data_IF_919155309203
#
_entry.id   IF_919155309203
#
_cell.length_a   1.000
_cell.length_b   1.000
_cell.length_c   1.000
_cell.angle_alpha   90.00
_cell.angle_beta   90.00
_cell.angle_gamma   90.00
#
_symmetry.space_group_name_H-M   'P 1'
#
loop_
_entity.id
_entity.type
_entity.pdbx_description
1 polymer ?
#
# COMPACT_ATOMS: atom_id res chain seq x y z
N UNK A 1 -60.63 -19.55 19.64
CA UNK A 1 -59.51 -20.76 19.07
C UNK A 1 -58.15 -19.83 18.44
N UNK A 2 -57.04 -20.52 18.84
CA UNK A 2 -56.01 -19.69 18.62
C UNK A 2 -55.49 -20.14 17.78
N UNK A 3 -54.96 -19.36 16.24
CA UNK A 3 -54.32 -19.92 14.76
C UNK A 3 -53.07 -19.65 15.33
N UNK A 4 -52.26 -20.45 15.50
CA UNK A 4 -50.68 -20.64 15.01
C UNK A 4 -50.32 -20.55 13.98
N UNK A 5 -50.32 -19.40 13.34
CA UNK A 5 -49.19 -18.96 12.12
C UNK A 5 -48.05 -20.13 12.48
N UNK A 6 -47.94 -20.83 11.55
CA UNK A 6 -46.74 -21.71 11.21
C UNK A 6 -46.02 -20.18 10.24
N UNK A 7 -44.46 -20.59 11.48
CA UNK A 7 -43.74 -19.66 10.58
C UNK A 7 -43.13 -20.75 9.26
N UNK A 8 -43.65 -19.67 8.46
CA UNK A 8 -43.01 -20.72 7.02
C UNK A 8 -41.56 -20.57 7.17
N UNK A 9 -41.01 -21.68 6.70
CA UNK A 9 -39.41 -21.64 6.55
C UNK A 9 -38.57 -21.36 5.78
N UNK A 10 -37.52 -20.66 5.81
CA UNK A 10 -36.67 -20.06 4.91
C UNK A 10 -36.37 -20.70 3.88
N UNK A 11 -36.98 -20.41 2.11
CA UNK A 11 -36.69 -21.20 1.24
C UNK A 11 -34.61 -21.38 1.03
N UNK A 12 -34.20 -21.92 1.09
CA UNK A 12 -32.86 -21.64 0.75
C UNK A 12 -32.46 -22.12 -0.83
N UNK A 13 -31.73 -21.18 -1.12
CA UNK A 13 -31.52 -21.28 -2.61
C UNK A 13 -30.14 -20.95 -3.11
N UNK A 14 -29.31 -21.80 -3.83
CA UNK A 14 -27.96 -21.31 -4.40
C UNK A 14 -27.93 -20.00 -5.21
N UNK A 15 -27.05 -19.09 -5.10
CA UNK A 15 -26.72 -18.00 -5.75
C UNK A 15 -26.55 -18.08 -7.31
N UNK A 16 -26.56 -19.45 -7.77
CA UNK A 16 -26.02 -19.71 -9.06
C UNK A 16 -27.77 -20.09 -9.90
N UNK A 17 -28.47 -20.45 -9.05
CA UNK A 17 -29.95 -20.74 -8.78
C UNK A 17 -30.79 -19.50 -8.96
N UNK A 18 -30.60 -18.69 -7.67
CA UNK A 18 -31.44 -17.24 -7.90
C UNK A 18 -31.70 -16.82 -8.37
N UNK A 19 -31.10 -16.19 -9.80
CA UNK A 19 -31.52 -15.51 -11.07
C UNK A 19 -32.41 -16.49 -11.73
N UNK A 20 -32.21 -17.32 -11.81
CA UNK A 20 -32.99 -18.52 -13.28
C UNK A 20 -34.55 -18.41 -12.44
N UNK A 21 -34.58 -19.32 -10.70
CA UNK A 21 -35.96 -18.73 -9.89
C UNK A 21 -36.20 -17.72 -9.90
N UNK A 22 -36.07 -16.50 -9.83
CA UNK A 22 -36.38 -14.97 -9.59
C UNK A 22 -36.94 -14.63 -11.09
N UNK A 23 -36.75 -15.16 -12.00
CA UNK A 23 -36.88 -14.99 -13.40
C UNK A 23 -38.59 -15.95 -13.43
N UNK A 24 -38.63 -17.10 -12.93
CA UNK A 24 -39.49 -17.77 -12.75
C UNK A 24 -40.55 -17.29 -12.17
N UNK A 25 -41.06 -16.99 -10.92
CA UNK A 25 -41.44 -16.27 -9.93
C UNK A 25 -42.10 -14.56 -10.24
N UNK A 26 -41.12 -14.23 -11.14
CA UNK A 26 -41.81 -12.54 -11.61
C UNK A 26 -42.22 -13.02 -12.85
N UNK A 27 -41.93 -13.76 -13.52
CA UNK A 27 -42.64 -13.91 -14.97
C UNK A 27 -44.03 -13.30 -15.00
N UNK A 28 -44.69 -13.57 -14.21
CA UNK A 28 -46.48 -13.44 -14.49
C UNK A 28 -46.75 -11.68 -14.05
N UNK A 29 -45.42 -10.80 -13.84
CA UNK A 29 -45.43 -9.78 -14.01
C UNK A 29 -44.71 -9.23 -14.69
N UNK A 30 -43.52 -9.56 -14.69
CA UNK A 30 -42.39 -8.44 -15.29
C UNK A 30 -42.58 -8.75 -16.89
N UNK A 31 -43.16 -10.11 -17.72
CA UNK A 31 -43.38 -10.32 -19.05
C UNK A 31 -44.62 -9.15 -19.63
N UNK A 32 -45.45 -9.10 -18.25
CA UNK A 32 -46.72 -7.75 -19.15
C UNK A 32 -46.62 -6.50 -19.28
N UNK A 33 -45.72 -5.91 -18.03
CA UNK A 33 -45.07 -4.86 -17.88
C UNK A 33 -43.96 -4.53 -19.20
N UNK A 34 -43.24 -5.56 -19.64
CA UNK A 34 -41.99 -5.15 -20.91
C UNK A 34 -43.14 -5.11 -22.14
N UNK A 35 -44.20 -5.80 -21.67
CA UNK A 35 -45.32 -6.00 -23.32
C UNK A 35 -46.25 -4.51 -23.35
N UNK A 36 -46.74 -3.76 -22.56
CA UNK A 36 -47.13 -2.89 -22.18
C UNK A 36 -46.10 -1.50 -22.21
N UNK A 37 -44.73 -1.71 -21.55
CA UNK A 37 -43.95 -0.43 -22.26
C UNK A 37 -43.41 -0.57 -24.21
N UNK A 38 -43.50 -1.86 -24.03
CA UNK A 38 -43.14 -1.71 -25.61
C UNK A 38 -44.35 -0.75 -26.46
N UNK A 39 -45.38 -1.48 -26.16
CA UNK A 39 -46.80 -0.62 -27.03
C UNK A 39 -46.98 0.59 -26.27
N UNK A 40 -46.30 1.50 -25.17
CA UNK A 40 -45.71 2.62 -24.84
C UNK A 40 -44.75 2.98 -25.61
N UNK A 41 -44.18 2.94 -26.28
CA UNK A 41 -43.29 3.11 -27.09
C UNK A 41 -43.07 3.04 -28.42
N UNK A 42 -43.80 2.01 -29.10
CA UNK A 42 -44.59 1.90 -30.66
C UNK A 42 -45.85 3.08 -30.55
N UNK A 43 -46.78 3.65 -29.53
CA UNK A 43 -47.71 4.34 -29.54
C UNK A 43 -46.29 5.76 -29.82
N UNK A 44 -45.71 6.13 -28.81
CA UNK A 44 -44.38 7.50 -28.73
C UNK A 44 -44.29 7.62 -30.54
N UNK A 45 -43.96 6.99 -30.79
CA UNK A 45 -43.14 6.37 -32.23
C UNK A 45 -44.23 6.81 -33.48
N UNK A 46 -45.43 6.00 -33.32
CA UNK A 46 -46.38 6.58 -34.05
C UNK A 46 -46.88 8.09 -33.91
N UNK A 47 -47.06 8.71 -33.02
CA UNK A 47 -47.11 10.06 -32.38
C UNK A 47 -46.43 10.97 -33.01
N UNK A 48 -44.97 10.53 -32.68
CA UNK A 48 -43.95 11.11 -33.53
C UNK A 48 -43.79 11.41 -34.75
N UNK A 49 -44.35 10.60 -35.55
CA UNK A 49 -44.41 9.52 -36.94
C UNK A 49 -45.78 11.05 -37.34
N UNK A 50 -46.60 10.72 -36.91
CA UNK A 50 -47.77 11.81 -36.65
C UNK A 50 -47.65 13.62 -36.76
N UNK A 51 -46.40 14.19 -36.21
CA UNK A 51 -45.99 15.54 -36.22
C UNK A 51 -44.63 15.30 -36.95
N UNK A 52 -43.88 14.22 -37.65
CA UNK A 52 -43.40 14.75 -38.80
C UNK A 52 -44.41 14.58 -40.42
N UNK A 53 -44.79 14.25 -40.04
CA UNK A 53 -46.19 13.60 -41.12
C UNK A 53 -47.10 15.22 -41.61
N UNK A 54 -47.36 15.74 -40.37
CA UNK A 54 -48.02 17.40 -40.16
C UNK A 54 -46.86 18.41 -40.61
N UNK A 55 -45.95 18.23 -40.25
CA UNK A 55 -44.45 18.58 -40.37
C UNK A 55 -44.46 19.17 -42.41
N UNK A 56 -44.36 17.86 -43.40
CA UNK A 56 -44.05 17.65 -44.36
C UNK A 56 -45.56 17.97 -45.05
N UNK A 57 -46.36 18.40 -44.22
CA UNK A 57 -47.98 18.81 -45.06
C UNK A 57 -47.56 20.04 -45.09
N UNK A 58 -47.03 21.09 -43.81
CA UNK A 58 -46.56 22.12 -43.85
C UNK A 58 -45.66 22.51 -44.74
N UNK A 59 -44.45 21.99 -44.80
CA UNK A 59 -44.04 21.72 -46.02
C UNK A 59 -44.15 22.84 -47.52
N UNK A 60 -44.81 21.34 -47.86
CA UNK A 60 -45.69 21.31 -48.99
C UNK A 60 -47.00 22.59 -49.38
N UNK A 61 -47.60 22.83 -48.00
CA UNK A 61 -48.39 23.84 -48.04
C UNK A 61 -47.79 25.55 -48.46
N UNK A 62 -46.37 25.54 -47.88
CA UNK A 62 -45.48 26.48 -48.09
C UNK A 62 -44.88 26.37 -49.50
N UNK A 63 -43.96 25.90 -49.78
CA UNK A 63 -43.79 25.45 -51.29
C UNK A 63 -44.89 25.99 -52.26
N UNK A 64 -46.25 25.34 -52.30
CA UNK A 64 -47.41 25.62 -53.10
C UNK A 64 -47.74 27.35 -53.19
N UNK A 65 -47.23 27.86 -52.14
CA UNK A 65 -47.67 29.25 -51.61
C UNK A 65 -46.37 30.20 -51.89
N UNK A 66 -44.99 29.25 -52.21
CA UNK A 66 -43.92 30.21 -52.50
C UNK A 66 -44.35 30.57 -54.23
N UNK A 67 -44.13 29.16 -54.54
CA UNK A 67 -44.71 28.99 -55.82
C UNK A 67 -45.41 29.67 -56.52
N UNK A 68 -46.73 30.37 -56.34
CA UNK A 68 -47.94 31.18 -56.54
C UNK A 68 -47.43 32.35 -56.70
N UNK A 69 -46.14 32.94 -55.67
CA UNK A 69 -45.46 34.33 -56.07
C UNK A 69 -46.47 35.30 -54.97
N UNK A 70 -47.45 35.22 -54.92
CA UNK A 70 -48.16 36.13 -53.80
C UNK A 70 -47.43 36.85 -52.87
N UNK A 71 -47.16 38.33 -52.91
CA UNK A 71 -46.60 39.50 -52.25
C UNK A 71 -47.01 39.28 -50.91
N UNK A 72 -48.18 38.86 -50.56
CA UNK A 72 -49.00 38.58 -49.03
C UNK A 72 -48.63 37.71 -48.54
N UNK A 73 -48.32 36.24 -49.11
CA UNK A 73 -47.86 35.10 -48.14
C UNK A 73 -46.73 34.22 -48.35
N UNK A 74 -45.57 35.09 -49.81
CA UNK A 74 -44.48 35.01 -50.05
C UNK A 74 -43.81 34.33 -49.04
N UNK A 75 -43.00 35.51 -47.80
CA UNK A 75 -42.49 35.93 -46.82
C UNK A 75 -42.76 35.29 -45.96
N UNK A 76 -44.13 35.07 -45.36
CA UNK A 76 -45.23 33.89 -44.45
C UNK A 76 -44.84 32.58 -44.75
N UNK A 77 -44.74 32.51 -46.25
CA UNK A 77 -44.57 30.65 -46.57
C UNK A 77 -42.91 30.11 -46.22
N UNK A 78 -42.00 31.26 -46.51
CA UNK A 78 -40.76 31.10 -46.39
C UNK A 78 -40.59 31.08 -44.69
N UNK A 79 -41.02 31.33 -43.88
CA UNK A 79 -41.01 31.26 -42.57
C UNK A 79 -41.80 29.71 -42.18
N UNK A 80 -42.72 29.11 -42.72
CA UNK A 80 -43.12 28.34 -42.54
C UNK A 80 -42.56 26.95 -43.02
N UNK A 81 -41.88 27.09 -44.44
CA UNK A 81 -40.84 26.50 -44.77
C UNK A 81 -39.55 25.96 -43.97
N UNK A 82 -39.24 26.89 -43.32
CA UNK A 82 -37.50 27.09 -42.19
C UNK A 82 -38.37 25.88 -40.74
N UNK A 83 -39.58 26.24 -40.32
CA UNK A 83 -40.18 26.08 -39.17
C UNK A 83 -40.00 24.79 -39.56
N UNK A 84 -40.68 24.04 -40.46
CA UNK A 84 -41.16 22.70 -40.80
C UNK A 84 -40.21 21.64 -40.71
N UNK A 85 -39.53 21.95 -41.68
CA UNK A 85 -37.81 21.41 -42.04
C UNK A 85 -37.02 21.86 -40.43
N UNK A 86 -36.31 22.54 -39.62
CA UNK A 86 -35.85 22.53 -38.33
C UNK A 86 -36.79 21.35 -37.58
N UNK A 87 -38.32 21.45 -37.43
CA UNK A 87 -38.96 20.26 -36.61
C UNK A 87 -38.70 19.23 -36.72
N UNK A 88 -38.80 18.67 -37.98
CA UNK A 88 -38.49 17.97 -38.76
C UNK A 88 -37.11 17.03 -38.36
N UNK A 89 -35.91 18.31 -38.45
CA UNK A 89 -34.68 17.76 -38.13
C UNK A 89 -34.54 17.74 -36.92
N UNK A 90 -35.12 18.23 -35.83
CA UNK A 90 -35.16 18.04 -34.26
C UNK A 90 -35.77 16.57 -34.02
N UNK A 91 -36.66 16.04 -34.63
CA UNK A 91 -37.63 14.89 -34.28
C UNK A 91 -36.67 13.96 -34.82
N UNK A 92 -35.88 13.66 -36.24
CA UNK A 92 -34.94 12.80 -36.48
C UNK A 92 -33.92 12.43 -35.80
N UNK A 93 -33.88 13.53 -34.29
CA UNK A 93 -32.59 12.91 -34.00
C UNK A 93 -32.81 12.20 -32.41
N UNK A 94 -34.34 12.07 -32.41
CA UNK A 94 -34.79 11.34 -31.23
C UNK A 94 -34.16 9.60 -31.70
N UNK A 95 -33.68 9.18 -30.84
CA UNK A 95 -33.56 7.49 -30.94
C UNK A 95 -34.36 6.51 -30.11
N UNK A 96 -35.28 5.82 -30.85
CA UNK A 96 -36.21 5.41 -29.88
C UNK A 96 -35.58 2.98 -29.72
N UNK A 97 -35.19 3.28 -28.39
CA UNK A 97 -34.43 1.69 -27.74
C UNK A 97 -35.30 0.55 -28.49
N UNK A 98 -35.12 -0.63 -28.56
CA UNK A 98 -35.70 -2.00 -28.55
C UNK A 98 -35.67 -2.59 -27.82
N UNK A 99 -35.32 -2.30 -26.70
CA UNK A 99 -35.01 -3.31 -25.51
C UNK A 99 -35.79 -2.42 -23.83
N UNK A 100 -36.39 -3.27 -23.19
CA UNK A 100 -37.31 -2.19 -22.06
C UNK A 100 -36.10 -2.38 -20.97
N UNK A 101 -35.63 -1.24 -20.18
CA UNK A 101 -35.39 -1.50 -19.04
C UNK A 101 -35.64 -0.15 -18.07
N UNK A 102 -35.49 -0.06 -16.98
CA UNK A 102 -35.56 1.09 -15.82
C UNK A 102 -34.53 2.43 -17.08
N UNK A 103 -33.64 2.53 -17.11
CA UNK A 103 -32.74 3.06 -17.39
C UNK A 103 -33.14 3.39 -18.92
N UNK A 104 -33.59 2.78 -19.81
CA UNK A 104 -33.72 2.76 -21.50
C UNK A 104 -34.82 4.09 -21.45
N UNK A 105 -35.90 3.54 -20.60
CA UNK A 105 -37.37 4.22 -20.50
C UNK A 105 -37.07 5.78 -19.67
N UNK A 106 -35.60 5.51 -18.89
CA UNK A 106 -35.70 6.84 -18.30
C UNK A 106 -35.03 7.94 -19.27
N UNK A 107 -33.76 7.03 -20.00
CA UNK A 107 -33.36 8.09 -20.77
C UNK A 107 -34.18 8.64 -21.74
N UNK A 108 -35.13 7.72 -22.54
CA UNK A 108 -36.16 8.22 -23.53
C UNK A 108 -36.75 9.05 -23.08
N UNK A 109 -37.25 9.20 -22.22
CA UNK A 109 -38.47 10.61 -21.54
C UNK A 109 -37.84 11.91 -21.41
N UNK A 110 -36.67 11.63 -20.93
CA UNK A 110 -35.43 12.91 -20.75
C UNK A 110 -35.16 13.41 -22.41
N UNK A 111 -34.58 12.56 -23.48
CA UNK A 111 -34.44 12.85 -24.44
C UNK A 111 -35.57 13.48 -25.04
N UNK A 112 -36.41 12.69 -25.53
CA UNK A 112 -37.74 12.89 -25.94
C UNK A 112 -39.26 14.58 -25.20
N UNK A 113 -38.40 14.20 -23.72
CA UNK A 113 -38.85 15.74 -23.75
C UNK A 113 -38.04 17.04 -23.94
N UNK A 114 -36.89 16.90 -23.71
CA UNK A 114 -35.97 18.50 -24.84
C UNK A 114 -36.29 18.23 -25.66
N UNK A 115 -36.54 17.27 -26.64
CA UNK A 115 -37.29 17.17 -28.26
C UNK A 115 -38.31 18.37 -28.46
N UNK A 116 -38.86 17.25 -27.53
CA UNK A 116 -40.70 18.43 -27.68
C UNK A 116 -40.49 19.66 -27.53
N UNK A 117 -39.91 19.58 -26.35
CA UNK A 117 -39.78 21.18 -25.72
C UNK A 117 -38.95 22.29 -26.67
N UNK A 118 -38.14 21.49 -27.10
CA UNK A 118 -37.12 22.49 -28.19
C UNK A 118 -38.49 22.59 -29.60
N UNK A 119 -39.14 21.58 -29.71
CA UNK A 119 -40.10 21.59 -31.07
C UNK A 119 -41.36 22.74 -30.39
N UNK A 120 -41.50 23.08 -29.23
CA UNK A 120 -42.54 24.03 -28.73
C UNK A 120 -42.49 25.30 -28.86
N UNK A 121 -40.68 25.41 -28.68
CA UNK A 121 -39.93 26.68 -28.49
C UNK A 121 -40.13 27.28 -29.97
N UNK A 122 -39.90 26.41 -31.06
CA UNK A 122 -39.78 26.51 -32.57
C UNK A 122 -41.55 27.04 -32.79
N UNK A 123 -42.53 26.23 -32.00
CA UNK A 123 -43.70 26.53 -32.62
C UNK A 123 -44.18 28.03 -32.37
N UNK A 124 -43.98 28.23 -30.73
CA UNK A 124 -44.21 29.58 -30.20
C UNK A 124 -43.70 30.45 -30.92
N UNK A 125 -42.34 30.53 -31.18
CA UNK A 125 -41.53 32.35 -32.01
C UNK A 125 -42.33 31.79 -33.47
N UNK A 126 -42.51 31.02 -33.93
CA UNK A 126 -43.13 31.20 -35.44
C UNK A 126 -44.42 31.49 -35.88
N UNK A 127 -45.68 30.56 -35.24
CA UNK A 127 -46.59 30.55 -35.47
C UNK A 127 -47.18 31.70 -35.30
N UNK A 128 -47.20 32.83 -34.28
CA UNK A 128 -47.52 34.11 -34.90
C UNK A 128 -46.95 34.78 -35.84
N UNK A 129 -46.17 34.63 -36.13
CA UNK A 129 -45.59 35.45 -37.60
C UNK A 129 -46.19 34.82 -38.57
N UNK A 130 -46.88 33.85 -38.97
CA UNK A 130 -47.20 33.19 -39.92
C UNK A 130 -48.71 33.23 -39.62
N UNK A 131 -49.42 34.11 -38.93
CA UNK A 131 -50.77 34.52 -38.47
C UNK A 131 -51.47 35.45 -39.92
N UNK A 132 -53.01 35.81 -40.06
CA UNK A 132 -53.70 34.11 -40.13
C UNK A 132 -53.60 33.55 -40.92
N UNK A 133 -52.60 33.29 -41.68
CA UNK A 133 -52.29 32.34 -42.89
C UNK A 133 -52.34 30.92 -42.13
N UNK A 134 -52.56 29.87 -43.39
CA UNK A 134 -52.55 28.69 -43.12
C UNK A 134 -53.01 27.62 -41.74
N UNK A 135 -54.07 27.93 -41.09
CA UNK A 135 -54.91 27.75 -40.06
C UNK A 135 -54.99 26.43 -39.90
N UNK A 136 -55.52 26.03 -40.53
CA UNK A 136 -55.38 24.14 -40.74
C UNK A 136 -54.67 24.06 -40.97
N UNK A 137 -53.48 23.76 -41.41
CA UNK A 137 -51.93 23.24 -41.09
C UNK A 137 -51.92 23.31 -39.69
N UNK A 138 -51.26 25.00 -39.12
CA UNK A 138 -51.38 24.67 -37.88
C UNK A 138 -51.86 24.01 -36.50
N UNK A 139 -53.44 24.46 -36.92
CA UNK A 139 -54.03 23.50 -35.89
C UNK A 139 -54.15 22.07 -36.40
N UNK A 140 -53.40 21.46 -37.37
CA UNK A 140 -53.44 20.02 -37.55
C UNK A 140 -52.09 19.55 -36.30
N UNK A 141 -50.90 20.55 -37.15
CA UNK A 141 -49.35 20.88 -36.23
C UNK A 141 -49.96 20.08 -34.55
N UNK A 142 -50.71 21.50 -34.00
CA UNK A 142 -51.14 21.52 -33.07
C UNK A 142 -51.68 20.34 -32.38
N UNK A 143 -52.09 19.52 -32.87
CA UNK A 143 -53.02 18.16 -32.60
C UNK A 143 -51.95 17.30 -32.02
N UNK A 144 -51.05 17.33 -33.47
CA UNK A 144 -50.40 15.89 -33.75
C UNK A 144 -49.26 16.20 -32.35
N UNK A 145 -48.79 17.49 -32.56
CA UNK A 145 -47.92 18.00 -31.21
C UNK A 145 -48.05 17.25 -29.73
N UNK A 146 -49.51 17.47 -29.34
CA UNK A 146 -49.78 17.91 -27.99
C UNK A 146 -50.26 16.26 -28.25
N UNK A 147 -50.59 15.53 -28.86
CA UNK A 147 -50.73 13.98 -28.55
C UNK A 147 -49.47 13.14 -28.16
N UNK A 148 -48.01 13.78 -29.05
CA UNK A 148 -47.22 13.44 -28.75
C UNK A 148 -46.59 13.61 -27.42
N UNK A 149 -47.05 14.91 -26.93
CA UNK A 149 -46.60 15.62 -25.60
C UNK A 149 -47.07 14.33 -24.60
N UNK A 150 -48.66 13.79 -24.80
CA UNK A 150 -49.64 12.98 -23.61
C UNK A 150 -48.93 11.93 -23.79
N UNK A 151 -48.52 11.15 -25.00
CA UNK A 151 -47.74 10.11 -24.85
C UNK A 151 -46.43 10.10 -23.97
N UNK A 152 -45.40 10.82 -24.08
CA UNK A 152 -44.66 11.42 -23.35
C UNK A 152 -44.61 11.10 -21.43
N UNK A 153 -45.98 11.95 -21.48
CA UNK A 153 -46.58 11.76 -19.95
C UNK A 153 -46.92 10.57 -19.46
N UNK A 154 -47.85 9.78 -20.59
CA UNK A 154 -47.97 8.67 -19.92
C UNK A 154 -47.10 7.44 -20.05
N UNK A 155 -45.73 7.64 -21.03
CA UNK A 155 -44.28 6.81 -20.59
C UNK A 155 -43.64 7.23 -19.29
N UNK A 156 -44.06 7.90 -18.71
CA UNK A 156 -43.40 8.94 -18.02
C UNK A 156 -44.13 8.39 -16.38
N UNK A 157 -45.42 8.29 -16.41
CA UNK A 157 -46.21 8.00 -15.36
C UNK A 157 -45.67 6.12 -15.30
N UNK A 158 -45.94 5.54 -16.44
CA UNK A 158 -45.55 4.52 -16.36
C UNK A 158 -44.16 3.95 -15.63
N UNK A 159 -43.01 4.62 -16.78
CA UNK A 159 -42.14 4.14 -15.64
C UNK A 159 -41.53 4.83 -14.67
N UNK A 160 -42.46 5.61 -13.41
CA UNK A 160 -42.25 5.99 -12.58
C UNK A 160 -43.44 4.88 -11.32
N UNK A 161 -44.36 4.51 -11.88
CA UNK A 161 -45.44 4.13 -10.59
C UNK A 161 -45.61 2.61 -11.19
N UNK A 162 -45.59 2.44 -12.30
CA UNK A 162 -46.30 0.75 -13.05
C UNK A 162 -44.79 0.10 -13.32
N UNK A 163 -43.74 0.28 -13.27
CA UNK A 163 -42.51 -0.52 -14.23
C UNK A 163 -42.08 -0.66 -12.66
N UNK A 164 -42.37 -0.12 -11.59
CA UNK A 164 -41.61 0.04 -10.35
C UNK A 164 -41.16 -1.34 -9.72
N UNK A 165 -41.89 -2.66 -10.29
CA UNK A 165 -42.12 -3.85 -10.29
C UNK A 165 -41.20 -4.52 -10.52
N UNK A 166 -40.99 -4.27 -11.99
CA UNK A 166 -40.16 -4.37 -13.23
C UNK A 166 -38.62 -4.21 -12.56
N UNK A 167 -38.60 -2.98 -12.25
CA UNK A 167 -37.15 -1.99 -11.97
C UNK A 167 -36.67 -3.52 -10.71
N UNK A 168 -37.58 -3.28 -9.45
CA UNK A 168 -37.01 -4.42 -8.61
C UNK A 168 -36.22 -5.41 -8.80
N UNK A 169 -37.26 -6.09 -9.94
CA UNK A 169 -36.20 -7.59 -10.58
C UNK A 169 -35.52 -6.99 -11.18
N UNK A 170 -35.14 -6.31 -11.83
CA UNK A 170 -33.58 -5.67 -12.59
C UNK A 170 -32.90 -5.21 -11.70
N UNK A 171 -33.23 -4.59 -10.46
CA UNK A 171 -32.03 -4.27 -9.68
C UNK A 171 -31.54 -5.09 -8.82
N UNK A 172 -32.53 -6.70 -8.41
CA UNK A 172 -31.87 -7.75 -7.85
C UNK A 172 -31.56 -8.62 -8.77
N UNK A 173 -31.33 -8.33 -10.14
CA UNK A 173 -30.45 -8.91 -11.36
C UNK A 173 -29.21 -8.47 -10.79
N UNK A 174 -28.63 -6.93 -11.04
CA UNK A 174 -27.57 -5.99 -10.56
C UNK A 174 -27.14 -6.77 -9.81
N UNK A 175 -27.98 -6.83 -8.97
CA UNK A 175 -27.17 -7.50 -6.80
C UNK A 175 -26.87 -8.60 -7.01
N UNK A 176 -27.23 -10.00 -7.90
CA UNK A 176 -26.52 -11.13 -8.40
C UNK A 176 -25.63 -11.15 -9.04
N UNK A 177 -25.17 -10.42 -10.13
CA UNK A 177 -23.93 -10.01 -10.87
C UNK A 177 -23.20 -9.13 -9.84
N UNK A 178 -23.42 -8.75 -9.11
CA UNK A 178 -22.46 -7.86 -7.78
C UNK A 178 -22.06 -8.84 -6.99
N UNK A 179 -22.99 -9.63 -6.21
CA UNK A 179 -22.26 -10.98 -5.49
C UNK A 179 -20.98 -11.62 -6.21
N UNK A 180 -21.54 -12.14 -7.25
CA UNK A 180 -20.85 -12.92 -8.62
C UNK A 180 -19.31 -12.45 -8.55
N UNK A 181 -19.43 -11.24 -8.76
CA UNK A 181 -18.17 -10.46 -8.51
C UNK A 181 -17.08 -10.25 -7.80
N UNK A 182 -17.87 -10.01 -6.48
CA UNK A 182 -17.58 -9.74 -5.21
C UNK A 182 -16.96 -11.20 -4.84
N UNK A 183 -17.70 -12.22 -4.85
CA UNK A 183 -17.39 -13.82 -4.54
C UNK A 183 -15.96 -13.82 -5.31
N UNK A 184 -15.95 -13.98 -6.51
CA UNK A 184 -14.86 -13.98 -7.27
C UNK A 184 -13.14 -13.21 -7.25
N UNK A 185 -13.61 -11.89 -6.98
CA UNK A 185 -12.63 -10.88 -5.76
C UNK A 185 -12.33 -11.64 -4.69
N UNK A 186 -13.02 -12.06 -4.04
CA UNK A 186 -12.39 -12.78 -2.50
C UNK A 186 -11.61 -14.04 -2.97
N UNK A 187 -11.99 -14.75 -4.02
CA UNK A 187 -11.05 -16.42 -4.19
C UNK A 187 -9.66 -15.68 -4.59
N UNK A 188 -9.86 -13.94 -5.50
CA UNK A 188 -8.49 -14.21 -6.06
C UNK A 188 -7.56 -13.61 -4.87
N UNK A 189 -8.26 -12.58 -4.35
CA UNK A 189 -7.61 -12.30 -2.51
C UNK A 189 -7.21 -13.17 -1.94
N UNK A 190 -7.87 -14.53 -1.53
CA UNK A 190 -7.79 -15.87 -0.80
C UNK A 190 -6.31 -16.40 -1.58
N UNK A 191 -6.13 -16.94 -3.08
CA UNK A 191 -5.29 -17.08 -3.50
C UNK A 191 -4.17 -16.20 -3.30
N UNK A 192 -4.25 -14.93 -3.22
CA UNK A 192 -3.11 -14.15 -3.13
C UNK A 192 -2.55 -14.46 -1.88
N UNK A 193 -3.17 -14.58 -0.54
CA UNK A 193 -3.10 -14.43 0.57
C UNK A 193 -2.33 -16.15 0.90
N UNK A 194 -2.63 -17.27 0.25
CA UNK A 194 -2.41 -18.44 0.63
C UNK A 194 -0.62 -18.60 0.00
N UNK A 195 -0.44 -17.63 -1.50
CA UNK A 195 0.46 -17.56 -1.75
C UNK A 195 1.80 -17.04 -1.22
N UNK A 196 0.84 -15.84 -0.63
CA UNK A 196 1.94 -15.10 0.20
C UNK A 196 2.28 -15.72 1.75
N UNK A 197 1.74 -16.65 2.33
CA UNK A 197 2.07 -17.34 3.34
C UNK A 197 2.94 -18.20 3.04
N UNK A 198 3.02 -18.77 2.23
CA UNK A 198 3.70 -19.68 1.70
C UNK A 198 5.56 -19.62 0.90
N UNK A 199 5.39 -17.68 0.48
CA UNK A 199 6.47 -17.03 0.92
C UNK A 199 7.15 -17.03 2.44
N UNK A 200 6.33 -16.63 3.01
CA UNK A 200 6.95 -16.36 4.32
C UNK A 200 7.48 -17.45 5.09
N UNK A 201 6.57 -18.57 4.91
CA UNK A 201 7.26 -19.78 5.15
C UNK A 201 8.48 -20.44 4.89
N UNK A 202 9.23 -19.77 3.43
CA UNK A 202 10.04 -20.19 2.88
C UNK A 202 11.31 -19.31 3.41
N UNK A 203 10.83 -18.08 3.73
CA UNK A 203 11.64 -16.51 4.37
C UNK A 203 12.00 -17.69 5.88
N UNK A 204 11.14 -17.62 6.47
CA UNK A 204 11.38 -18.19 7.95
C UNK A 204 12.45 -19.57 8.33
N UNK A 205 11.92 -20.71 6.85
CA UNK A 205 13.03 -21.79 7.34
C UNK A 205 14.40 -20.96 6.95
N UNK A 206 14.45 -20.15 5.78
CA UNK A 206 15.76 -19.96 5.53
C UNK A 206 16.43 -18.48 6.38
N UNK A 207 15.89 -18.17 7.40
CA UNK A 207 15.74 -17.10 8.61
C UNK A 207 16.70 -18.13 9.60
N UNK A 208 15.93 -19.15 9.76
CA UNK A 208 16.12 -20.34 11.08
C UNK A 208 17.69 -20.78 10.60
N UNK A 209 17.83 -21.34 9.61
CA UNK A 209 19.10 -22.02 8.35
C UNK A 209 19.97 -21.03 8.63
N UNK A 210 19.86 -19.81 8.86
CA UNK A 210 21.24 -18.93 8.38
C UNK A 210 21.19 -18.63 10.48
N UNK A 211 20.49 -18.44 11.09
CA UNK A 211 20.44 -18.39 12.45
C UNK A 211 21.23 -19.85 13.01
N UNK A 212 21.34 -20.71 12.69
CA UNK A 212 21.56 -22.56 13.09
C UNK A 212 23.48 -21.82 12.73
N UNK A 213 23.64 -22.00 11.24
CA UNK A 213 24.99 -21.30 10.79
C UNK A 213 25.75 -20.87 11.67
N UNK A 214 25.21 -19.17 12.38
CA UNK A 214 25.67 -18.31 12.84
C UNK A 214 26.25 -18.92 14.15
N UNK A 215 25.22 -19.65 14.76
CA UNK A 215 25.53 -20.10 16.28
C UNK A 215 26.59 -21.37 16.07
N UNK A 216 26.69 -22.30 15.08
CA UNK A 216 27.62 -23.08 14.59
C UNK A 216 29.00 -22.67 14.43
N UNK A 217 29.18 -21.20 13.69
CA UNK A 217 30.75 -20.42 13.58
C UNK A 217 30.68 -19.77 14.89
N UNK A 218 30.21 -19.53 15.48
CA UNK A 218 30.27 -18.91 16.90
C UNK A 218 30.78 -19.60 17.83
N UNK A 219 30.30 -21.12 17.58
CA UNK A 219 30.79 -22.33 18.58
C UNK A 219 31.72 -23.13 18.12
N UNK A 220 32.79 -22.86 16.80
CA UNK A 220 33.91 -23.00 16.63
C UNK A 220 35.21 -22.73 17.66
N UNK A 221 36.10 -23.47 18.19
CA UNK A 221 37.04 -23.38 18.98
C UNK A 221 38.10 -22.18 19.10
N UNK A 222 38.26 -22.17 17.46
CA UNK A 222 38.99 -21.54 17.82
C UNK A 222 38.69 -19.48 17.60
N UNK A 223 37.23 -19.47 17.63
CA UNK A 223 36.65 -17.94 17.67
C UNK A 223 36.08 -18.10 19.28
N UNK A 224 36.08 -19.42 20.13
CA UNK A 224 36.13 -19.02 21.35
C UNK A 224 37.17 -18.96 22.37
N UNK A 225 38.29 -19.88 21.51
CA UNK A 225 39.92 -19.64 22.25
C UNK A 225 40.21 -18.25 21.96
N UNK A 226 39.84 -17.43 20.56
CA UNK A 226 40.29 -15.76 21.32
C UNK A 226 39.46 -14.95 21.55
N UNK A 227 38.36 -15.51 22.20
CA UNK A 227 37.15 -14.60 22.92
C UNK A 227 38.16 -15.10 24.10
N UNK A 228 38.55 -16.07 25.15
CA UNK A 228 39.44 -16.40 26.34
C UNK A 228 40.34 -15.68 26.06
N UNK A 229 41.39 -15.17 25.13
CA UNK A 229 42.50 -14.82 24.82
C UNK A 229 42.45 -13.44 25.22
N UNK A 230 40.90 -13.06 24.43
CA UNK A 230 40.67 -11.62 24.91
C UNK A 230 40.94 -11.08 25.84
N UNK A 231 39.94 -11.80 26.65
CA UNK A 231 39.43 -11.35 28.04
C UNK A 231 40.63 -11.57 29.21
N UNK A 232 41.80 -12.43 28.85
CA UNK A 232 42.66 -12.75 29.59
C UNK A 232 43.93 -11.64 29.39
N UNK A 233 44.02 -10.94 28.05
CA UNK A 233 44.25 -9.53 27.75
C UNK A 233 43.65 -8.55 28.24
N UNK A 234 42.58 -8.46 28.67
CA UNK A 234 42.38 -7.38 29.34
C UNK A 234 42.48 -7.54 30.78
N UNK A 235 42.58 -8.72 31.26
CA UNK A 235 42.99 -9.02 32.46
C UNK A 235 44.53 -8.58 32.87
N UNK A 236 45.65 -8.71 32.03
CA UNK A 236 46.79 -9.15 32.18
C UNK A 236 47.12 -7.15 31.71
N UNK A 237 46.11 -6.68 31.44
CA UNK A 237 46.13 -4.63 30.46
C UNK A 237 46.14 -4.24 31.94
N UNK A 238 45.07 -4.90 32.95
CA UNK A 238 44.40 -4.55 34.37
C UNK A 238 45.61 -5.04 35.56
N UNK A 239 46.61 -6.00 35.40
CA UNK A 239 47.70 -6.21 36.17
C UNK A 239 48.73 -5.01 35.85
N UNK A 240 49.16 -5.11 34.48
CA UNK A 240 50.49 -4.21 34.14
C UNK A 240 50.34 -2.67 34.40
N UNK A 241 48.97 -2.15 34.08
CA UNK A 241 48.45 -1.02 35.07
C UNK A 241 48.64 -0.58 36.64
N UNK A 242 48.28 -1.40 37.10
CA UNK A 242 48.18 -1.80 38.49
C UNK A 242 49.77 -1.82 38.85
N UNK A 243 50.77 -2.69 38.62
CA UNK A 243 51.94 -2.97 38.91
C UNK A 243 52.71 -2.09 38.43
N UNK A 244 52.48 -0.69 37.33
CA UNK A 244 53.41 0.33 36.93
C UNK A 244 52.65 1.53 37.55
N UNK A 245 51.73 1.26 38.36
CA UNK A 245 51.28 2.76 38.90
C UNK A 245 52.00 3.35 39.91
N UNK A 246 52.90 3.23 40.15
CA UNK A 246 53.79 4.08 40.92
C UNK A 246 54.82 4.59 40.16
N UNK A 247 55.14 3.79 39.11
CA UNK A 247 55.72 4.36 37.42
C UNK A 247 55.64 5.97 36.76
N UNK A 248 54.25 5.51 36.93
CA UNK A 248 53.31 6.34 35.96
C UNK A 248 53.78 7.59 36.02
N UNK A 249 53.85 8.60 37.06
CA UNK A 249 54.00 9.98 37.38
C UNK A 249 55.51 9.89 37.30
N UNK A 250 56.20 9.14 38.01
CA UNK A 250 57.59 9.58 37.71
C UNK A 250 58.13 9.26 35.91
N UNK A 251 57.60 8.62 35.07
CA UNK A 251 57.57 8.54 33.71
C UNK A 251 57.25 9.83 33.05
N UNK A 252 55.89 10.51 33.26
CA UNK A 252 55.88 11.49 32.60
C UNK A 252 56.84 12.64 33.17
N UNK A 253 56.70 12.77 34.40
CA UNK A 253 57.91 13.78 34.78
C UNK A 253 59.27 13.44 34.19
N UNK A 254 59.58 12.18 34.30
CA UNK A 254 61.00 12.14 33.88
C UNK A 254 61.17 12.03 31.80
N UNK A 255 60.32 11.77 31.30
CA UNK A 255 59.91 12.08 29.98
C UNK A 255 59.72 13.92 29.43
N UNK A 256 58.71 14.71 30.29
CA UNK A 256 59.23 16.29 30.33
C UNK A 256 60.98 16.73 31.38
N UNK A 257 61.32 15.65 31.27
CA UNK A 257 63.42 16.13 31.60
C UNK A 257 63.79 15.68 30.40
N UNK A 258 63.49 14.66 30.09
CA UNK A 258 64.10 14.23 28.44
C UNK A 258 63.94 15.40 27.02
N UNK A 259 62.53 16.06 26.99
CA UNK A 259 62.26 16.90 26.13
C UNK A 259 62.41 18.59 26.37
N UNK A 260 62.52 18.98 27.50
CA UNK A 260 63.70 19.89 28.21
C UNK A 260 64.86 19.95 27.90
N UNK A 261 65.03 18.80 27.28
CA UNK A 261 66.69 18.97 27.39
C UNK A 261 67.60 18.44 28.40
N UNK A 262 67.17 18.73 29.66
CA UNK A 262 67.83 18.40 30.64
C UNK A 262 68.37 17.52 31.06
N UNK A 263 67.70 16.21 30.46
CA UNK A 263 68.41 14.80 30.72
C UNK A 263 68.07 13.89 28.90
N UNK A 264 69.59 13.60 28.82
CA UNK A 264 69.57 12.91 27.63
C UNK A 264 69.12 11.19 27.85
N UNK A 265 68.55 10.57 26.82
CA UNK A 265 67.91 9.48 26.54
C UNK A 265 68.29 9.17 25.23
N UNK A 266 68.55 8.11 25.27
CA UNK A 266 68.83 7.68 23.12
C UNK A 266 67.51 7.36 22.95
N UNK A 267 66.99 7.61 21.35
CA UNK A 267 66.05 7.81 20.34
C UNK A 267 65.26 6.47 21.09
N UNK A 268 65.58 5.44 21.10
CA UNK A 268 65.13 4.05 21.26
C UNK A 268 64.73 4.12 22.66
N UNK A 269 65.12 4.40 23.93
CA UNK A 269 64.66 4.90 25.22
C UNK A 269 63.11 5.83 25.14
N UNK A 270 63.60 6.58 24.87
CA UNK A 270 62.53 7.80 24.95
C UNK A 270 61.09 7.08 23.69
N UNK A 271 61.46 6.45 22.84
CA UNK A 271 60.15 5.79 22.19
C UNK A 271 59.88 4.72 22.74
N UNK A 272 60.37 4.15 23.59
CA UNK A 272 59.85 2.95 24.64
C UNK A 272 59.14 3.65 26.06
N UNK A 273 59.72 4.48 26.66
CA UNK A 273 59.33 5.50 27.41
C UNK A 273 57.61 6.18 27.16
N UNK A 274 57.59 6.74 25.65
CA UNK A 274 56.42 7.36 25.30
C UNK A 274 55.26 5.88 24.84
N UNK A 275 55.91 4.85 24.34
CA UNK A 275 54.86 3.81 24.28
C UNK A 275 54.61 2.95 26.03
N UNK A 276 55.40 2.99 26.56
CA UNK A 276 54.89 2.71 28.12
C UNK A 276 53.78 3.69 28.87
N UNK A 277 53.87 4.74 28.37
CA UNK A 277 52.97 5.90 28.79
C UNK A 277 51.32 6.04 27.75
N UNK A 278 51.71 5.44 26.69
CA UNK A 278 50.44 5.75 25.62
C UNK A 278 49.71 3.80 26.23
N UNK A 279 50.38 2.66 25.54
CA UNK A 279 49.73 1.25 25.87
C UNK A 279 50.79 0.91 27.08
N UNK A 280 50.65 1.10 28.25
CA UNK A 280 51.89 -0.18 29.31
C UNK A 280 51.35 -1.22 28.95
N UNK A 281 50.65 -2.09 28.22
CA UNK A 281 50.75 -3.64 28.06
C UNK A 281 51.50 -3.69 26.13
N UNK A 282 51.12 -3.41 25.78
CA UNK A 282 51.48 -3.67 24.26
C UNK A 282 53.25 -2.89 24.86
N UNK A 283 53.25 -2.25 24.97
CA UNK A 283 54.83 -1.37 25.07
C UNK A 283 55.79 -2.87 26.09
N UNK A 284 54.69 -3.56 27.36
CA UNK A 284 55.44 -4.29 27.91
C UNK A 284 55.62 -5.95 27.54
N UNK A 285 54.44 -6.14 26.41
CA UNK A 285 54.68 -7.17 25.71
C UNK A 285 55.25 -7.51 24.68
N UNK A 286 55.94 -6.16 23.81
CA UNK A 286 56.66 -6.75 22.86
C UNK A 286 58.03 -6.30 23.21
N UNK A 287 58.56 -6.07 24.05
CA UNK A 287 60.04 -6.25 24.94
C UNK A 287 60.49 -7.38 24.90
N UNK A 288 61.92 -7.43 24.65
CA UNK A 288 62.56 -8.60 24.85
C UNK A 288 62.78 -9.16 26.54
N UNK A 289 63.19 -10.58 26.30
CA UNK A 289 62.77 -11.21 27.63
C UNK A 289 63.70 -10.91 28.70
N UNK A 290 63.07 -10.29 29.99
CA UNK A 290 63.74 -9.70 31.21
C UNK A 290 63.36 -8.01 31.08
N UNK A 291 63.11 -7.53 29.44
CA UNK A 291 62.48 -6.20 29.62
C UNK A 291 63.86 -4.80 29.77
N UNK A 292 64.66 -5.19 29.33
CA UNK A 292 65.65 -4.65 29.19
C UNK A 292 65.92 -3.21 28.88
N UNK A 293 64.91 -2.29 27.99
CA UNK A 293 64.74 -1.01 27.69
C UNK A 293 64.31 -0.30 29.29
N UNK A 294 62.76 -1.34 29.73
CA UNK A 294 62.17 -0.67 30.83
C UNK A 294 63.43 -0.69 31.84
N UNK A 295 64.47 -1.44 32.20
CA UNK A 295 65.13 -1.40 32.91
C UNK A 295 66.25 -0.23 32.90
N UNK A 296 67.28 -0.22 31.44
CA UNK A 296 67.54 1.02 31.26
C UNK A 296 67.06 2.43 31.59
N UNK A 297 65.21 2.75 31.21
CA UNK A 297 64.51 3.69 31.90
C UNK A 297 64.78 3.98 33.06
N UNK A 298 64.63 3.09 34.16
CA UNK A 298 64.29 2.73 35.39
C UNK A 298 65.35 3.13 35.73
N UNK A 299 66.76 2.89 35.69
CA UNK A 299 68.39 3.06 35.86
C UNK A 299 68.34 4.66 36.04
N UNK A 300 68.35 4.97 34.58
CA UNK A 300 68.45 6.27 33.98
C UNK A 300 67.68 7.23 35.40
N UNK A 301 66.19 7.18 35.11
CA UNK A 301 64.96 7.84 36.20
C UNK A 301 65.17 7.39 37.55
N UNK A 302 66.37 6.11 38.33
CA UNK A 302 66.87 6.39 39.67
C UNK A 302 67.93 7.31 39.99
N UNK A 303 68.98 7.32 38.80
CA UNK A 303 69.82 8.18 38.63
C UNK A 303 68.91 9.87 38.72
N UNK A 304 68.23 10.07 38.06
CA UNK A 304 67.78 11.39 38.31
C UNK A 304 66.95 11.79 39.28
N UNK A 305 66.41 10.93 39.46
CA UNK A 305 65.55 10.74 41.30
C UNK A 305 66.65 10.85 42.30
N UNK A 306 68.02 9.94 42.24
CA UNK A 306 69.06 10.29 43.11
C UNK A 306 69.50 12.05 43.34
N UNK A 307 69.87 12.48 41.79
CA UNK A 307 70.16 13.64 41.26
C UNK A 307 69.83 14.66 42.21
N UNK A 308 68.35 14.55 42.45
CA UNK A 308 67.62 15.31 42.97
C UNK A 308 66.39 16.37 41.50
N UNK A 309 66.95 15.87 40.54
CA UNK A 309 66.65 16.56 39.32
C UNK A 309 64.92 16.06 38.59
N UNK A 310 64.46 15.09 39.52
CA UNK A 310 63.08 14.93 39.63
C UNK A 310 61.99 15.50 40.93
N UNK A 311 61.73 17.04 40.18
CA UNK A 311 60.33 16.95 41.19
C UNK A 311 59.42 16.18 41.53
N UNK A 312 59.52 15.51 42.60
CA UNK A 312 58.52 14.28 42.94
C UNK A 312 57.79 15.06 44.31
N UNK A 313 56.93 14.26 45.20
CA UNK A 313 56.45 14.06 46.64
C UNK A 313 57.49 13.36 46.72
N UNK A 314 58.31 13.27 48.50
CA UNK A 314 59.19 12.50 49.01
C UNK A 314 58.08 11.62 49.17
N UNK A 315 56.71 11.17 49.35
CA UNK A 315 55.73 9.89 49.76
C UNK A 315 56.09 8.94 48.49
N UNK A 316 55.90 9.74 47.17
CA UNK A 316 55.72 8.96 45.79
C UNK A 316 56.88 8.38 45.28
N UNK A 317 58.24 9.46 45.78
CA UNK A 317 59.79 9.52 45.25
C UNK A 317 60.43 8.19 45.82
N UNK A 318 59.66 7.87 47.12
CA UNK A 318 60.15 6.79 47.93
C UNK A 318 58.94 5.48 47.41
N UNK A 319 57.97 5.42 47.01
CA UNK A 319 57.11 4.38 46.48
C UNK A 319 57.79 4.00 45.21
N UNK A 320 58.15 5.31 44.20
CA UNK A 320 58.24 5.15 42.58
C UNK A 320 60.00 4.46 42.75
N UNK A 321 60.41 4.93 43.87
CA UNK A 321 61.71 3.78 44.27
C UNK A 321 61.79 2.44 44.59
N UNK A 322 60.88 1.84 45.80
CA UNK A 322 60.68 0.77 45.73
C UNK A 322 59.95 0.16 44.81
N UNK A 323 59.25 0.48 43.73
CA UNK A 323 58.94 -0.32 42.49
C UNK A 323 59.98 -0.07 41.74
N UNK A 324 61.04 0.74 41.42
CA UNK A 324 62.01 0.49 40.51
C UNK A 324 63.13 -0.44 41.48
N UNK A 325 63.58 -0.49 42.06
CA UNK A 325 63.93 -1.25 42.82
C UNK A 325 63.54 -3.08 42.86
N UNK A 326 62.56 -3.12 43.04
CA UNK A 326 61.72 -4.56 43.06
C UNK A 326 61.70 -4.73 41.80
N UNK A 327 62.07 -4.12 40.08
CA UNK A 327 61.74 -4.28 39.01
C UNK A 327 63.15 -4.87 38.45
N UNK A 328 64.08 -3.74 38.97
CA UNK A 328 65.41 -4.00 38.42
C UNK A 328 66.31 -5.15 39.20
N UNK A 329 66.08 -5.31 40.67
CA UNK A 329 66.95 -5.94 40.97
C UNK A 329 66.13 -8.02 41.54
N UNK A 330 64.89 -7.26 42.06
CA UNK A 330 64.03 -8.68 42.15
C UNK A 330 63.06 -9.54 41.36
N UNK A 331 63.29 -8.62 40.07
CA UNK A 331 63.10 -9.07 38.75
C UNK A 331 61.15 -9.25 38.46
N UNK A 332 60.00 -8.72 39.60
CA UNK A 332 59.22 -8.67 40.41
C UNK A 332 57.89 -8.83 38.57
N UNK A 333 58.10 -8.08 38.05
CA UNK A 333 58.00 -8.48 36.78
C UNK A 333 57.67 -9.70 35.61
N UNK A 334 58.84 -10.75 35.27
CA UNK A 334 59.22 -11.48 34.81
C UNK A 334 58.08 -12.80 34.26
N UNK A 335 56.97 -13.21 35.46
CA UNK A 335 55.99 -13.93 34.99
C UNK A 335 54.91 -13.28 34.46
N UNK A 336 54.47 -11.99 34.87
CA UNK A 336 53.61 -11.27 34.13
C UNK A 336 54.27 -11.10 32.73
N UNK A 337 55.40 -10.37 32.10
CA UNK A 337 56.05 -10.21 31.03
C UNK A 337 55.60 -11.19 30.28
N UNK A 338 56.26 -12.69 30.88
CA UNK A 338 56.03 -14.03 29.99
C UNK A 338 54.51 -14.23 29.68
N UNK A 339 53.69 -13.97 30.70
CA UNK A 339 52.25 -13.99 30.14
C UNK A 339 51.53 -13.02 29.62
N UNK A 340 52.13 -11.84 29.44
CA UNK A 340 51.98 -10.84 28.30
C UNK A 340 51.96 -10.85 27.01
N UNK A 341 53.26 -11.43 26.82
CA UNK A 341 54.09 -11.85 25.85
C UNK A 341 53.30 -13.20 24.97
N UNK A 342 53.31 -14.01 25.86
CA UNK A 342 52.35 -15.55 25.56
C UNK A 342 50.58 -15.10 24.91
N UNK A 343 50.22 -14.58 25.94
CA UNK A 343 48.98 -13.52 25.33
C UNK A 343 48.80 -12.86 24.38
N UNK A 344 49.65 -12.38 23.50
CA UNK A 344 49.77 -11.53 22.86
C UNK A 344 50.16 -12.14 21.42
N UNK A 345 50.80 -13.20 21.31
CA UNK A 345 51.69 -13.95 20.49
C UNK A 345 50.38 -14.94 19.87
N UNK A 346 49.77 -15.47 21.34
CA UNK A 346 48.56 -16.52 20.79
C UNK A 346 47.52 -15.75 20.04
N UNK A 347 46.91 -14.52 20.71
CA UNK A 347 46.32 -13.89 20.03
C UNK A 347 46.45 -13.22 18.69
N UNK A 348 48.17 -13.22 18.55
CA UNK A 348 48.33 -12.61 17.13
C UNK A 348 48.25 -14.01 16.12
N UNK A 349 48.53 -15.27 16.86
CA UNK A 349 48.64 -16.07 15.55
C UNK A 349 46.84 -16.56 15.47
N UNK A 350 46.13 -16.47 16.23
CA UNK A 350 44.40 -16.72 16.14
C UNK A 350 44.13 -15.79 14.95
N UNK A 351 44.51 -14.58 15.90
CA UNK A 351 43.89 -13.22 14.93
C UNK A 351 44.39 -13.08 13.24
N UNK A 352 45.92 -13.68 13.24
CA UNK A 352 46.06 -13.70 11.42
C UNK A 352 45.50 -15.56 11.17
N UNK A 353 45.20 -15.92 11.83
CA UNK A 353 44.63 -17.72 11.42
C UNK A 353 43.69 -17.43 10.46
N UNK A 354 44.19 -18.00 9.06
CA UNK A 354 42.99 -17.97 7.64
C UNK A 354 41.57 -18.75 8.23
N UNK A 355 41.31 -19.32 9.23
CA UNK A 355 40.21 -20.12 9.79
C UNK A 355 39.50 -18.45 10.20
N UNK A 356 39.81 -17.77 11.04
CA UNK A 356 39.18 -16.68 12.12
C UNK A 356 38.44 -15.48 11.33
N UNK A 357 39.73 -15.60 9.96
CA UNK A 357 39.56 -14.14 8.95
C UNK A 357 38.28 -14.88 8.41
N UNK A 358 38.64 -16.08 8.04
CA UNK A 358 37.16 -16.46 6.81
C UNK A 358 35.85 -16.77 7.98
N UNK A 359 35.72 -16.87 8.91
CA UNK A 359 34.66 -17.45 9.60
C UNK A 359 34.13 -16.00 10.01
N UNK A 360 34.99 -14.79 10.57
CA UNK A 360 34.31 -13.87 10.39
C UNK A 360 33.91 -12.89 8.93
N UNK A 361 34.44 -13.39 8.24
CA UNK A 361 33.94 -12.76 6.64
C UNK A 361 32.40 -13.64 6.32
N UNK A 362 32.62 -15.10 6.74
CA UNK A 362 31.09 -15.89 6.77
C UNK A 362 30.34 -15.11 7.67
N UNK A 363 30.68 -14.90 9.10
CA UNK A 363 29.40 -14.21 9.77
C UNK A 363 29.07 -12.57 9.64
N UNK A 364 30.06 -11.91 8.75
CA UNK A 364 29.89 -10.80 8.18
C UNK A 364 28.35 -10.78 7.20
N UNK A 365 28.71 -11.88 6.15
CA UNK A 365 27.94 -11.98 5.22
C UNK A 365 26.71 -12.77 5.43
N UNK A 366 26.61 -13.65 6.79
CA UNK A 366 25.15 -14.30 6.90
C UNK A 366 24.26 -13.56 7.85
N UNK A 367 24.86 -12.51 9.08
CA UNK A 367 24.38 -11.48 9.55
C UNK A 367 23.83 -10.09 8.82
N UNK A 368 24.19 -9.99 7.93
CA UNK A 368 24.10 -8.96 6.52
C UNK A 368 22.56 -9.42 5.70
N UNK A 369 23.07 -10.73 5.17
CA UNK A 369 21.72 -11.80 4.79
C UNK A 369 20.70 -11.77 5.76
N UNK A 370 21.03 -12.10 6.64
CA UNK A 370 19.61 -12.25 7.88
C UNK A 370 18.98 -10.97 8.46
N UNK A 371 20.07 -9.91 8.47
CA UNK A 371 18.91 -8.29 8.25
C UNK A 371 17.93 -8.19 7.09
N UNK A 372 18.39 -8.94 5.30
CA UNK A 372 17.78 -8.18 4.42
C UNK A 372 16.44 -9.63 4.46
N UNK A 373 16.82 -10.85 4.71
CA UNK A 373 15.55 -12.19 4.66
C UNK A 373 14.69 -11.57 6.04
N UNK A 374 15.22 -10.59 6.77
CA UNK A 374 14.00 -9.94 7.78
C UNK A 374 13.23 -9.00 7.79
N UNK A 375 14.20 -8.00 6.60
CA UNK A 375 13.32 -6.36 6.22
C UNK A 375 12.03 -7.53 5.32
N UNK A 376 12.66 -8.31 4.52
CA UNK A 376 11.87 -9.10 3.24
C UNK A 376 10.48 -9.63 4.10
N UNK A 377 10.71 -10.48 4.98
CA UNK A 377 9.95 -11.18 6.23
C UNK A 377 8.51 -9.91 6.75
N UNK A 378 9.00 -8.96 6.97
CA UNK A 378 8.83 -7.40 7.39
C UNK A 378 7.41 -6.77 6.51
N UNK A 379 7.94 -7.21 5.41
CA UNK A 379 7.26 -6.79 4.10
C UNK A 379 6.34 -7.74 3.68
N UNK A 380 6.66 -8.80 3.74
CA UNK A 380 5.25 -9.87 3.58
C UNK A 380 4.25 -10.10 4.73
N UNK A 381 4.63 -9.91 5.82
CA UNK A 381 3.86 -9.91 6.92
C UNK A 381 2.46 -8.39 7.16
N UNK A 382 3.09 -7.36 6.81
CA UNK A 382 2.61 -5.89 6.21
C UNK A 382 2.10 -6.00 5.50
N UNK A 383 2.25 -6.87 3.88
CA UNK A 383 1.01 -7.40 2.83
C UNK A 383 0.23 -7.92 3.85
N UNK A 384 0.59 -9.22 4.31
CA UNK A 384 -0.52 -10.17 5.04
C UNK A 384 -1.58 -9.72 5.57
N UNK A 385 -1.58 -8.36 6.58
CA UNK A 385 -2.49 -7.66 7.43
C UNK A 385 -3.09 -6.78 6.15
N UNK A 386 -2.69 -5.91 5.07
CA UNK A 386 -3.49 -5.50 4.54
C UNK A 386 -4.29 -6.64 3.50
N UNK A 387 -3.87 -7.89 3.03
CA UNK A 387 -4.74 -8.80 2.49
C UNK A 387 -6.14 -9.33 3.50
N UNK A 388 -5.73 -9.60 4.72
CA UNK A 388 -6.04 -10.05 5.78
C UNK A 388 -7.69 -8.95 6.27
N UNK A 389 -7.34 -7.49 5.91
CA UNK A 389 -8.04 -6.59 6.00
C UNK A 389 -9.12 -6.39 4.86
N UNK A 390 -8.51 -6.69 3.24
CA UNK A 390 -9.85 -6.77 2.35
C UNK A 390 -10.38 -8.03 2.69
N UNK A 391 -9.68 -9.31 2.31
CA UNK A 391 -10.81 -9.73 2.88
C UNK A 391 -11.86 -10.11 3.61
N UNK A 392 -12.02 -9.30 4.52
CA UNK A 392 -12.64 -8.81 6.15
C UNK A 392 -13.50 -7.86 5.45
N UNK A 393 -12.92 -7.00 4.53
CA UNK A 393 -13.99 -5.93 3.82
C UNK A 393 -14.95 -6.53 2.80
N UNK A 394 -14.00 -7.29 2.20
CA UNK A 394 -15.22 -8.18 0.96
C UNK A 394 -16.19 -9.13 1.39
N UNK A 395 -15.97 -9.66 2.62
CA UNK A 395 -17.04 -10.36 3.52
C UNK A 395 -17.94 -9.95 4.28
N UNK A 396 -17.69 -8.51 4.47
CA UNK A 396 -18.90 -7.47 5.53
C UNK A 396 -19.43 -7.13 4.03
N UNK A 397 -19.13 -6.33 2.87
CA UNK A 397 -19.81 -6.06 1.77
C UNK A 397 -20.43 -7.19 0.83
N UNK A 398 -19.96 -8.48 0.94
CA UNK A 398 -20.58 -9.91 0.22
C UNK A 398 -21.88 -9.94 1.04
N UNK A 399 -22.01 -9.85 2.58
CA UNK A 399 -22.96 -10.43 3.89
C UNK A 399 -23.73 -9.34 3.62
N UNK A 400 -23.70 -7.30 2.66
CA UNK A 400 -24.55 -6.77 3.03
C UNK A 400 -25.07 -6.84 1.67
N UNK A 401 -24.57 -7.17 0.72
CA UNK A 401 -25.00 -7.38 -0.54
C UNK A 401 -26.31 -8.56 -0.55
N UNK A 402 -25.86 -9.79 0.12
CA UNK A 402 -26.59 -11.01 0.36
C UNK A 402 -28.15 -10.16 1.35
N UNK A 403 -28.35 -9.32 1.91
CA UNK A 403 -29.12 -8.78 2.81
C UNK A 403 -29.90 -8.25 2.07
N UNK A 404 -29.29 -7.71 1.40
CA UNK A 404 -29.90 -6.41 0.27
C UNK A 404 -30.34 -7.10 -1.09
N UNK A 405 -30.26 -7.93 -1.33
CA UNK A 405 -30.59 -8.90 -2.58
C UNK A 405 -32.12 -9.98 -1.63
N UNK A 406 -31.87 -10.52 -0.49
CA UNK A 406 -33.22 -11.43 0.62
C UNK A 406 -33.83 -10.41 0.54
N UNK A 407 -33.83 -9.00 0.70
CA UNK A 407 -34.43 -8.30 1.15
C UNK A 407 -35.73 -7.78 -0.21
N UNK A 408 -34.71 -7.56 -1.80
CA UNK A 408 -35.54 -7.06 -2.19
C UNK A 408 -36.20 -8.58 -2.55
N UNK A 409 -35.86 -9.70 -2.86
CA UNK A 409 -36.76 -10.95 -2.96
C UNK A 409 -37.87 -11.32 -2.25
N UNK A 410 -37.57 -11.07 -0.75
CA UNK A 410 -39.21 -10.82 0.12
C UNK A 410 -40.11 -9.70 -0.26
N UNK A 411 -39.74 -8.39 -0.73
CA UNK A 411 -40.51 -7.67 -1.09
C UNK A 411 -41.26 -7.81 -2.50
N UNK A 412 -40.38 -8.64 -3.71
CA UNK A 412 -41.03 -9.05 -4.67
C UNK A 412 -42.53 -10.13 -4.74
N UNK A 413 -41.63 -11.53 -3.92
CA UNK A 413 -42.18 -12.53 -3.82
C UNK A 413 -42.79 -12.87 -2.48
N UNK A 414 -42.83 -12.08 -1.69
CA UNK A 414 -43.51 -12.04 -0.40
C UNK A 414 -43.03 -13.56 0.10
N UNK A 415 -42.26 -14.33 -0.13
CA UNK A 415 -41.38 -15.07 0.25
C UNK A 415 -39.86 -14.81 1.09
N UNK A 416 -39.61 -15.40 2.12
CA UNK A 416 -38.69 -15.81 2.79
C UNK A 416 -37.71 -16.78 1.79
N UNK A 417 -36.62 -15.91 1.31
CA UNK A 417 -35.28 -16.86 0.77
C UNK A 417 -34.29 -16.26 1.56
N UNK A 418 -33.51 -17.13 1.77
CA UNK A 418 -31.91 -17.39 2.26
C UNK A 418 -30.89 -18.00 0.91
N UNK A 419 -30.26 -17.12 0.76
CA UNK A 419 -29.03 -16.87 -0.52
C UNK A 419 -28.24 -17.94 0.03
N UNK A 420 -27.76 -18.75 -0.46
CA UNK A 420 -26.55 -19.67 -0.46
C UNK A 420 -25.32 -19.22 -1.54
N UNK A 421 -24.37 -18.73 -0.68
CA UNK A 421 -23.35 -18.18 -1.00
C UNK A 421 -22.03 -19.00 -1.54
#
# INVERSE_FOLDING_TARGET
MSGIRVMAEALEIKLEDTREWLEQETISVVVPLKAEGRRLLDDVKAKLNDVLETSDKLLDAAERKIAKGSRKTYRRAKVMYKLARNISEIIDEVTIPDEISQETLHTLCEELGKTLTKVGRERWKWFPVISPYFIMDRRRFDVALKRAMDSLEEIRSFSSDKYTKAKAVEDAFSTIDKLHESLSELDKVEKHKKKTELRRGVLEKKIEENRQKITAIQGQSEIVELAQINEKVEELKKKVKHSLRYLQKPFLKFQSLVLSSSYSLFLDETKKLNEYLSNSFEAFATEEKGYPMLKRILQKMDDAMAQGKLKLKKSRLRKAKDQADDILHKNALLSLHQSCKEALSKKQQLSTSGIITKSRNELAQLQKNLRDLQKRKELLDSRGTVLEKKIKENFEKIEDQKRELEKIILELTNNKVQVLL
#
